data_IF_061328330063
#
_entry.id   IF_061328330063
#
_cell.length_a   1.000
_cell.length_b   1.000
_cell.length_c   1.000
_cell.angle_alpha   90.00
_cell.angle_beta   90.00
_cell.angle_gamma   90.00
#
_symmetry.space_group_name_H-M   'P 1'
#
loop_
_entity.id
_entity.type
_entity.pdbx_description
1 polymer ?
#
# COMPACT_ATOMS: atom_id res chain seq x y z
N UNK A 1 6.80 -11.60 -26.41
CA UNK A 1 5.58 -10.05 -26.60
C UNK A 1 4.36 -9.77 -26.43
N UNK A 2 4.31 -9.33 -25.36
CA UNK A 2 2.78 -9.26 -24.77
C UNK A 2 2.75 -8.02 -24.01
N UNK A 3 1.31 -7.05 -23.83
CA UNK A 3 1.27 -6.02 -24.06
C UNK A 3 1.30 -5.61 -21.99
N UNK A 4 1.67 -4.30 -21.47
CA UNK A 4 1.53 -4.42 -20.11
C UNK A 4 -0.28 -4.91 -19.66
N UNK A 5 -0.66 -4.41 -18.42
CA UNK A 5 -1.87 -4.81 -17.87
C UNK A 5 -2.25 -3.43 -17.95
N UNK A 6 -3.37 -3.36 -18.79
CA UNK A 6 -4.38 -2.07 -19.10
C UNK A 6 -5.65 -2.87 -18.08
N UNK A 7 -6.30 -1.30 -17.27
CA UNK A 7 -7.45 -1.36 -16.31
C UNK A 7 -8.18 -0.04 -16.77
N UNK A 8 -9.71 -0.45 -16.94
CA UNK A 8 -10.60 0.76 -17.68
C UNK A 8 -11.17 0.86 -16.26
N UNK A 9 -11.40 2.01 -15.71
CA UNK A 9 -12.19 2.23 -15.06
C UNK A 9 -13.22 3.64 -15.69
N UNK A 10 -14.28 2.86 -15.88
CA UNK A 10 -15.81 3.81 -16.64
C UNK A 10 -16.77 4.27 -15.09
N UNK A 11 -16.46 6.02 -15.49
CA UNK A 11 -17.30 7.23 -14.49
C UNK A 11 -18.98 7.07 -14.95
N UNK A 12 -19.86 6.45 -14.20
CA UNK A 12 -20.96 6.79 -14.08
C UNK A 12 -21.80 6.75 -13.60
N UNK A 13 -23.26 6.61 -12.62
CA UNK A 13 -23.75 6.68 -11.89
C UNK A 13 -23.29 5.57 -10.69
N UNK A 14 -22.55 4.41 -11.05
CA UNK A 14 -21.77 3.82 -10.98
C UNK A 14 -20.31 3.20 -11.55
N UNK A 15 -19.41 3.50 -10.57
CA UNK A 15 -17.59 3.22 -11.27
C UNK A 15 -17.86 1.68 -11.45
N UNK A 16 -18.15 0.97 -12.73
CA UNK A 16 -17.20 0.09 -12.83
C UNK A 16 -16.13 -0.22 -13.46
N UNK A 17 -15.53 -1.26 -13.27
CA UNK A 17 -14.00 -1.71 -13.57
C UNK A 17 -13.71 -2.76 -14.46
N UNK A 18 -12.64 -2.65 -15.28
CA UNK A 18 -12.43 -3.68 -16.33
C UNK A 18 -11.02 -3.93 -16.21
N UNK A 19 -11.11 -5.13 -15.34
CA UNK A 19 -9.08 -5.11 -15.07
C UNK A 19 -8.65 -5.99 -16.37
N UNK A 20 -8.13 -5.88 -17.13
CA UNK A 20 -7.63 -6.95 -18.31
C UNK A 20 -6.26 -7.37 -17.44
N UNK A 21 -6.48 -8.82 -18.02
CA UNK A 21 -5.33 -9.92 -17.61
C UNK A 21 -4.19 -9.27 -18.19
N UNK A 22 -2.90 -8.81 -17.02
CA UNK A 22 -1.52 -8.80 -17.39
C UNK A 22 -0.73 -9.79 -18.63
N UNK A 23 0.39 -9.88 -18.87
CA UNK A 23 1.30 -10.26 -19.38
C UNK A 23 1.52 -11.48 -18.44
N UNK A 24 1.50 -12.63 -19.02
CA UNK A 24 2.32 -14.16 -18.69
C UNK A 24 3.65 -14.01 -18.46
N UNK A 25 3.79 -14.32 -17.10
CA UNK A 25 5.83 -14.11 -16.79
C UNK A 25 6.16 -15.49 -16.66
N UNK A 26 6.68 -15.70 -17.72
CA UNK A 26 7.84 -16.67 -17.24
C UNK A 26 9.12 -16.82 -16.53
N UNK A 27 9.69 -18.42 -16.32
CA UNK A 27 10.37 -18.26 -15.55
C UNK A 27 12.25 -17.35 -15.60
N UNK A 28 12.18 -17.30 -16.98
CA UNK A 28 13.12 -16.70 -17.07
C UNK A 28 13.00 -14.98 -16.77
N UNK A 29 12.48 -14.31 -16.90
CA UNK A 29 11.63 -13.16 -16.59
C UNK A 29 11.68 -12.65 -15.01
N UNK A 30 11.36 -13.83 -14.62
CA UNK A 30 10.77 -13.91 -12.98
C UNK A 30 12.17 -14.21 -12.79
N UNK A 31 13.13 -14.81 -12.93
CA UNK A 31 14.78 -14.76 -12.62
C UNK A 31 15.52 -13.47 -12.78
N UNK A 32 15.31 -12.98 -13.98
CA UNK A 32 15.46 -10.95 -14.13
C UNK A 32 15.66 -9.98 -12.97
N UNK A 33 14.20 -10.55 -12.92
CA UNK A 33 13.42 -9.68 -11.27
C UNK A 33 13.65 -9.89 -10.07
N UNK A 34 14.25 -11.76 -9.65
CA UNK A 34 15.39 -11.52 -8.65
C UNK A 34 16.34 -11.64 -8.37
N UNK A 35 16.85 -11.30 -9.33
CA UNK A 35 18.42 -10.48 -9.55
C UNK A 35 18.33 -9.02 -9.32
N UNK A 36 17.58 -8.58 -9.91
CA UNK A 36 17.42 -7.12 -9.56
C UNK A 36 17.12 -6.93 -8.23
N UNK A 37 15.98 -7.42 -7.49
CA UNK A 37 15.47 -7.45 -6.25
C UNK A 37 16.70 -7.84 -5.66
N UNK A 38 17.36 -8.87 -5.42
CA UNK A 38 18.55 -9.06 -4.87
C UNK A 38 20.20 -8.50 -4.52
N UNK A 39 19.53 -7.29 -5.92
CA UNK A 39 21.04 -6.32 -6.18
C UNK A 39 20.64 -4.94 -5.05
N UNK A 40 19.86 -4.48 -4.74
CA UNK A 40 19.39 -3.62 -4.08
C UNK A 40 20.03 -3.17 -2.76
N UNK A 41 20.52 -1.96 -2.10
CA UNK A 41 21.13 -1.83 -1.01
C UNK A 41 20.28 -1.61 0.23
N UNK A 42 20.86 -2.11 2.05
CA UNK A 42 20.56 -1.64 2.89
C UNK A 42 19.70 0.10 2.96
N UNK A 43 20.24 0.64 2.00
CA UNK A 43 19.74 2.42 2.49
C UNK A 43 18.35 2.61 0.96
N UNK A 44 17.95 1.00 0.26
CA UNK A 44 17.03 1.32 -0.74
C UNK A 44 16.07 1.03 0.57
N UNK A 45 14.76 0.98 -0.27
CA UNK A 45 13.06 1.08 -0.11
C UNK A 45 12.28 0.31 -1.31
N UNK A 46 11.83 -0.56 -1.50
CA UNK A 46 11.11 -1.35 -2.15
C UNK A 46 10.16 -1.37 -1.80
N UNK A 47 8.61 -1.16 -3.00
CA UNK A 47 7.48 -0.94 -2.71
C UNK A 47 7.02 -2.37 -3.10
N UNK A 48 6.38 -3.15 -2.71
CA UNK A 48 5.15 -4.04 -3.53
C UNK A 48 3.96 -3.64 -3.19
N UNK A 49 3.16 -3.51 -4.66
CA UNK A 49 1.70 -2.76 -4.52
C UNK A 49 1.03 -3.81 -5.49
N UNK A 50 -0.39 -3.89 -5.12
CA UNK A 50 -0.81 -4.47 -5.97
C UNK A 50 -0.88 -5.99 -6.01
N UNK A 51 -1.44 -6.07 -7.57
CA UNK A 51 -1.69 -8.04 -7.44
C UNK A 51 -0.90 -8.33 -8.72
N UNK A 52 -0.31 -9.59 -8.15
CA UNK A 52 0.36 -10.42 -9.36
C UNK A 52 -0.19 -11.20 -10.71
N UNK A 53 0.93 -11.21 -11.28
CA UNK A 53 0.23 -11.69 -12.64
C UNK A 53 -0.63 -12.91 -12.64
N UNK A 54 -1.75 -13.16 -12.88
CA UNK A 54 -2.28 -14.31 -12.56
C UNK A 54 -1.91 -15.77 -12.77
N UNK A 55 -0.59 -15.79 -14.27
CA UNK A 55 0.12 -17.15 -13.95
C UNK A 55 1.34 -17.24 -12.76
N UNK A 56 1.42 -16.45 -11.71
CA UNK A 56 2.70 -16.29 -10.47
C UNK A 56 1.39 -16.19 -9.46
N UNK A 57 0.29 -15.82 -9.57
CA UNK A 57 -0.03 -15.46 -8.19
C UNK A 57 0.14 -14.61 -7.12
N UNK A 58 -0.33 -14.23 -6.22
CA UNK A 58 -0.26 -13.39 -5.27
C UNK A 58 1.16 -14.22 -4.45
N UNK A 59 1.31 -15.44 -4.26
CA UNK A 59 2.76 -16.26 -3.34
C UNK A 59 3.69 -16.08 -3.85
N UNK A 60 4.12 -15.63 -5.20
CA UNK A 60 5.04 -15.05 -5.61
C UNK A 60 5.61 -14.02 -4.68
N UNK A 61 5.03 -13.57 -4.25
CA UNK A 61 5.74 -12.23 -3.11
C UNK A 61 6.18 -12.63 -2.03
N UNK A 62 6.09 -14.50 -1.50
CA UNK A 62 6.32 -14.66 -0.85
C UNK A 62 7.64 -15.19 -0.75
N UNK A 63 8.15 -14.90 -2.19
CA UNK A 63 9.39 -15.36 -2.71
C UNK A 63 10.35 -14.14 -3.04
N UNK A 64 9.52 -13.39 -3.69
CA UNK A 64 10.31 -12.11 -3.91
C UNK A 64 10.75 -10.76 -2.51
N UNK A 65 9.90 -10.60 -1.25
CA UNK A 65 10.06 -10.34 -0.36
C UNK A 65 11.37 -10.71 0.20
N UNK A 66 11.42 -11.64 0.51
CA UNK A 66 12.63 -12.26 1.52
C UNK A 66 13.94 -12.04 0.68
N UNK A 67 14.15 -11.92 -0.36
CA UNK A 67 15.04 -11.48 -1.49
C UNK A 67 15.69 -10.04 -1.11
N UNK A 68 14.74 -9.34 -0.97
CA UNK A 68 14.84 -7.63 -0.70
C UNK A 68 15.27 -7.71 0.67
N UNK A 69 14.90 -8.34 1.76
CA UNK A 69 15.04 -7.88 3.31
C UNK A 69 16.56 -8.94 3.42
N UNK A 70 16.88 -9.82 2.73
CA UNK A 70 17.98 -10.33 3.16
C UNK A 70 19.38 -9.48 2.93
N UNK A 71 19.00 -8.09 1.79
CA UNK A 71 19.61 -7.27 1.15
C UNK A 71 20.14 -5.97 2.37
N UNK A 72 19.28 -6.44 3.38
CA UNK A 72 19.24 -5.35 4.79
C UNK A 72 18.22 -3.87 3.99
N UNK A 73 17.49 -3.61 2.81
CA UNK A 73 16.77 -3.13 2.18
C UNK A 73 15.16 -3.22 2.95
N UNK A 74 14.47 -1.93 3.20
CA UNK A 74 13.21 -1.96 3.95
C UNK A 74 12.26 -2.22 3.09
N UNK A 75 11.24 -2.77 3.11
CA UNK A 75 10.07 -3.24 2.26
C UNK A 75 8.81 -2.55 2.44
N UNK A 76 8.18 -1.74 1.89
CA UNK A 76 6.91 -1.25 1.71
C UNK A 76 5.70 -1.89 0.94
N UNK A 77 4.75 -2.62 1.80
CA UNK A 77 3.62 -3.54 1.35
C UNK A 77 2.23 -3.18 1.35
N UNK A 78 1.80 -2.64 -0.11
CA UNK A 78 0.58 -2.10 -0.19
C UNK A 78 -0.56 -3.17 -1.02
N UNK A 79 -0.21 -4.56 -0.20
CA UNK A 79 -1.44 -5.32 -0.28
C UNK A 79 -2.99 -5.33 0.03
N UNK A 80 -3.94 -6.30 -0.28
CA UNK A 80 -5.17 -6.64 0.44
C UNK A 80 -5.51 -7.98 1.17
N UNK A 81 -6.35 -8.11 1.76
CA UNK A 81 -6.68 -9.47 2.32
C UNK A 81 -5.91 -9.99 2.63
N UNK A 82 -5.15 -11.30 2.25
CA UNK A 82 -4.20 -12.65 2.42
C UNK A 82 -3.30 -12.26 2.20
N UNK A 83 -2.98 -11.61 1.20
CA UNK A 83 -1.83 -11.06 0.78
C UNK A 83 -0.94 -10.55 1.52
N UNK A 84 -1.83 -9.38 1.99
CA UNK A 84 -0.96 -7.87 3.11
C UNK A 84 -0.83 -9.11 4.51
N UNK A 85 -1.68 -9.86 5.24
CA UNK A 85 -1.56 -10.63 6.46
C UNK A 85 -0.69 -11.19 5.93
N UNK A 86 0.29 -12.37 4.75
CA UNK A 86 1.35 -13.20 4.62
C UNK A 86 2.50 -12.20 4.68
N UNK A 87 2.61 -10.91 4.34
CA UNK A 87 3.41 -9.95 4.35
C UNK A 87 3.87 -9.45 5.53
N UNK A 88 2.96 -9.85 6.63
CA UNK A 88 3.50 -9.54 7.70
C UNK A 88 4.59 -10.09 8.24
N UNK A 89 4.61 -10.88 8.11
CA UNK A 89 6.42 -12.03 8.13
C UNK A 89 7.32 -11.43 8.04
N UNK A 90 7.48 -10.65 6.92
CA UNK A 90 8.69 -9.88 6.91
C UNK A 90 9.10 -8.34 7.28
N UNK A 91 8.24 -8.11 8.07
CA UNK A 91 8.26 -6.84 8.94
C UNK A 91 8.39 -5.76 8.09
N UNK A 92 6.96 -5.51 7.35
CA UNK A 92 7.40 -4.55 6.62
C UNK A 92 6.99 -3.21 7.30
N UNK A 93 8.06 -2.04 6.59
CA UNK A 93 7.96 -0.48 6.82
C UNK A 93 6.76 0.07 7.15
N UNK A 94 5.94 -0.11 6.63
CA UNK A 94 4.95 -0.05 6.30
C UNK A 94 3.43 -0.97 5.63
N UNK A 95 2.53 -1.03 5.26
CA UNK A 95 1.19 -1.75 5.30
C UNK A 95 0.18 -0.17 5.04
N UNK A 96 -0.40 -0.47 4.29
CA UNK A 96 -2.04 0.67 4.50
C UNK A 96 -3.26 0.24 3.85
N UNK A 97 -3.48 -0.80 4.42
CA UNK A 97 -4.95 -1.04 4.21
C UNK A 97 -6.62 0.69 4.47
N UNK A 98 -6.98 0.09 3.09
CA UNK A 98 -8.62 0.97 3.44
C UNK A 98 -8.96 0.43 5.03
N UNK A 99 -10.31 1.42 4.87
CA UNK A 99 -11.48 0.90 5.84
C UNK A 99 -12.26 -0.21 5.64
N UNK A 100 -12.52 -0.45 4.55
CA UNK A 100 -13.05 -1.81 3.94
C UNK A 100 -12.17 -3.12 3.56
N UNK A 101 -11.06 -2.87 3.16
CA UNK A 101 -9.80 -4.38 3.43
C UNK A 101 -9.93 -4.54 4.77
N UNK A 102 -9.77 -3.61 5.91
CA UNK A 102 -9.74 -3.72 7.63
C UNK A 102 -10.92 -4.74 8.10
N UNK A 103 -12.28 -4.38 7.33
CA UNK A 103 -13.12 -4.67 7.68
C UNK A 103 -13.50 -5.97 7.14
N UNK A 104 -12.50 -6.19 6.05
CA UNK A 104 -12.51 -7.74 5.18
C UNK A 104 -12.03 -8.52 6.18
N UNK A 105 -10.31 -8.06 6.43
CA UNK A 105 -9.36 -8.91 6.92
C UNK A 105 -10.13 -9.89 8.16
N UNK A 106 -10.67 -9.01 9.08
CA UNK A 106 -11.13 -9.59 10.30
C UNK A 106 -12.54 -10.03 10.49
N UNK A 107 -13.33 -9.62 9.41
CA UNK A 107 -14.12 -9.95 9.13
C UNK A 107 -15.42 -9.10 10.11
N UNK A 108 -15.46 -7.69 10.41
CA UNK A 108 -15.92 -7.09 11.24
C UNK A 108 -16.73 -6.11 10.28
N UNK A 109 -17.33 -5.26 11.48
CA UNK A 109 -18.00 -3.44 10.98
C UNK A 109 -16.99 -2.89 12.07
N UNK A 110 -16.73 -1.29 11.11
CA UNK A 110 -15.75 -0.65 11.93
C UNK A 110 -16.61 0.44 12.39
N UNK A 111 -17.08 0.70 13.94
CA UNK A 111 -17.59 1.86 14.45
C UNK A 111 -17.15 2.90 14.91
N UNK A 112 -16.28 3.19 14.25
CA UNK A 112 -15.38 4.27 14.63
C UNK A 112 -14.00 4.86 14.67
N UNK A 113 -13.77 5.20 15.17
CA UNK A 113 -11.86 5.37 15.19
C UNK A 113 -11.43 4.50 16.22
N UNK A 114 -12.09 4.33 16.78
CA UNK A 114 -11.49 3.36 18.51
C UNK A 114 -11.40 1.63 17.53
N UNK A 115 -12.40 1.53 16.47
CA UNK A 115 -12.39 0.44 16.35
C UNK A 115 -11.41 0.39 14.82
N UNK A 116 -11.00 1.88 14.49
CA UNK A 116 -10.16 1.39 13.51
C UNK A 116 -8.59 0.53 14.01
N UNK A 117 -8.18 1.70 15.20
CA UNK A 117 -7.30 1.57 16.16
C UNK A 117 -6.65 0.54 16.52
N UNK A 118 -7.90 -0.13 16.75
CA UNK A 118 -7.83 -1.50 17.75
C UNK A 118 -7.56 -2.22 16.60
N UNK A 119 -7.89 -2.61 15.40
CA UNK A 119 -7.75 -3.82 14.18
C UNK A 119 -6.20 -3.09 13.74
N UNK A 120 -6.15 -2.05 13.61
CA UNK A 120 -4.57 -1.82 13.14
C UNK A 120 -3.66 -1.74 13.98
N UNK A 121 -3.82 -1.88 15.19
CA UNK A 121 -3.34 -2.35 16.55
C UNK A 121 -2.46 -4.13 15.97
N UNK A 122 -3.48 -4.86 15.66
CA UNK A 122 -3.55 -6.16 15.52
C UNK A 122 -2.88 -6.61 13.90
N UNK A 123 -2.65 -5.72 13.53
CA UNK A 123 -2.24 -6.23 12.02
C UNK A 123 -0.43 -5.31 12.49
N UNK A 124 -0.32 -4.27 13.43
CA UNK A 124 0.87 -4.07 13.90
C UNK A 124 1.68 -5.43 14.75
N UNK A 125 0.86 -5.88 15.70
CA UNK A 125 1.34 -7.14 16.53
C UNK A 125 1.56 -8.03 15.79
N UNK A 126 1.14 -8.19 14.45
CA UNK A 126 1.47 -9.52 13.30
C UNK A 126 3.01 -9.28 12.68
N UNK A 127 3.64 -7.59 12.65
CA UNK A 127 4.82 -7.32 12.48
C UNK A 127 5.23 -6.18 11.81
N UNK A 128 4.09 -5.42 11.35
CA UNK A 128 4.26 -4.30 10.42
C UNK A 128 5.13 -3.66 11.70
N UNK A 129 5.83 -2.43 10.98
CA UNK A 129 6.26 -1.55 11.66
C UNK A 129 5.64 0.04 12.07
N UNK A 130 4.71 -0.18 11.21
CA UNK A 130 3.80 1.06 10.82
C UNK A 130 2.70 1.01 9.59
N UNK A 131 1.59 0.91 10.50
CA UNK A 131 0.21 1.03 9.91
C UNK A 131 -0.72 2.35 9.68
N UNK A 132 -1.01 2.27 8.20
CA UNK A 132 -1.80 3.41 7.55
C UNK A 132 -3.17 3.27 7.11
N UNK A 133 -4.13 3.55 7.81
CA UNK A 133 -5.81 3.08 7.56
C UNK A 133 -6.27 4.21 6.71
N UNK A 134 -6.25 4.69 5.77
CA UNK A 134 -6.84 5.25 4.65
C UNK A 134 -8.33 5.28 4.75
N UNK A 135 -9.43 6.26 4.91
CA UNK A 135 -10.46 6.35 4.87
C UNK A 135 -11.22 7.45 4.38
N UNK A 136 -10.64 7.50 2.94
CA UNK A 136 -11.01 8.72 2.07
C UNK A 136 -11.61 9.73 2.74
N UNK A 137 -12.99 10.35 2.64
CA UNK A 137 -13.22 12.11 3.18
C UNK A 137 -13.00 11.95 4.76
N UNK A 138 -13.21 10.71 5.08
CA UNK A 138 -12.61 10.37 6.67
C UNK A 138 -11.46 10.70 7.26
N UNK A 139 -10.80 10.95 6.40
CA UNK A 139 -8.78 11.01 6.93
C UNK A 139 -8.33 9.96 6.88
N UNK A 140 -6.99 9.71 7.67
CA UNK A 140 -6.44 8.40 7.84
C UNK A 140 -5.44 8.51 9.36
N UNK A 141 -5.64 7.30 9.72
CA UNK A 141 -5.05 6.47 10.65
C UNK A 141 -3.68 6.05 10.38
N UNK A 142 -2.70 6.78 11.34
CA UNK A 142 -1.20 6.15 11.43
C UNK A 142 -1.40 5.46 12.78
N UNK A 143 -0.82 4.15 12.75
CA UNK A 143 -0.44 3.49 14.06
C UNK A 143 0.83 3.16 14.22
N UNK A 144 1.67 3.67 15.08
CA UNK A 144 2.87 2.93 15.39
C UNK A 144 3.03 2.05 16.62
N UNK A 145 4.23 1.53 16.75
CA UNK A 145 4.22 0.84 18.06
C UNK A 145 4.02 1.96 19.38
N UNK A 146 4.69 2.90 19.47
CA UNK A 146 4.25 4.19 20.85
C UNK A 146 3.45 4.64 21.05
N UNK A 147 2.47 5.19 19.61
CA UNK A 147 1.31 6.05 19.53
C UNK A 147 0.35 5.37 18.24
N UNK A 148 -1.05 6.23 18.25
CA UNK A 148 -1.53 6.52 16.50
C UNK A 148 -1.95 8.02 16.66
N UNK A 149 -2.20 7.92 15.45
CA UNK A 149 -2.29 9.57 14.61
C UNK A 149 -3.24 9.74 14.42
N UNK A 150 -4.14 10.33 14.36
CA UNK A 150 -5.30 10.87 13.01
C UNK A 150 -5.12 12.12 12.59
N UNK A 151 -4.51 12.38 11.03
CA UNK A 151 -4.82 12.90 10.29
C UNK A 151 -6.17 13.43 10.02
N UNK A 152 -6.51 14.22 9.89
CA UNK A 152 -7.85 14.73 9.61
C UNK A 152 -7.83 15.12 7.87
N UNK A 153 -9.07 14.67 7.46
CA UNK A 153 -9.05 15.24 5.86
C UNK A 153 -9.17 16.62 5.26
N UNK A 154 -8.69 16.39 4.61
CA UNK A 154 -8.27 18.06 4.07
C UNK A 154 -9.69 18.07 2.75
N UNK A 155 -10.18 18.99 3.49
CA UNK A 155 -11.60 19.51 2.54
C UNK A 155 -11.45 19.97 0.93
N UNK A 156 -11.92 19.65 0.16
CA UNK A 156 -11.76 19.98 -1.71
C UNK A 156 -12.80 19.08 -2.19
N UNK A 157 -12.71 19.60 -3.36
CA UNK A 157 -13.67 19.04 -4.53
C UNK A 157 -12.54 17.24 -4.96
N UNK A 158 -13.05 16.17 -4.85
CA UNK A 158 -12.27 14.76 -4.99
C UNK A 158 -12.73 14.71 -6.88
N UNK A 159 -11.79 14.83 -7.89
CA UNK A 159 -11.66 14.57 -8.93
C UNK A 159 -11.77 13.13 -9.72
N UNK A 160 -10.70 12.87 -9.14
CA UNK A 160 -10.14 11.04 -9.40
C UNK A 160 -9.46 10.82 -8.76
N UNK A 161 -10.22 9.41 -7.89
CA UNK A 161 -9.61 9.12 -6.73
C UNK A 161 -8.36 7.75 -7.03
N UNK A 162 -8.05 7.66 -8.19
CA UNK A 162 -7.36 6.77 -8.54
C UNK A 162 -5.70 7.10 -8.42
N UNK A 163 -5.14 6.15 -7.74
CA UNK A 163 -3.91 6.51 -7.11
C UNK A 163 -3.33 7.27 -6.13
N UNK A 164 -4.92 7.76 -5.31
CA UNK A 164 -4.48 8.10 -4.05
C UNK A 164 -4.01 7.66 -2.66
N UNK A 165 -4.01 6.16 -2.82
CA UNK A 165 -3.87 5.20 -2.12
C UNK A 165 -2.03 5.32 -2.33
N UNK A 166 -1.79 4.97 -3.57
CA UNK A 166 0.00 5.02 -3.77
C UNK A 166 0.38 6.07 -3.71
N UNK A 167 0.07 7.14 -4.14
CA UNK A 167 0.42 8.78 -3.81
C UNK A 167 0.88 8.71 -2.42
N UNK A 168 -0.61 8.49 -1.54
CA UNK A 168 -0.05 8.40 0.23
C UNK A 168 1.29 7.50 0.50
N UNK A 169 0.69 6.25 0.10
CA UNK A 169 2.15 5.60 0.36
C UNK A 169 3.42 6.00 -0.21
N UNK A 170 3.84 6.70 -1.24
CA UNK A 170 5.24 7.26 -1.56
C UNK A 170 5.60 8.53 -1.06
N UNK A 171 4.65 9.43 -0.50
CA UNK A 171 4.36 10.68 0.08
C UNK A 171 4.82 9.97 2.22
N UNK A 172 4.21 8.86 2.48
CA UNK A 172 5.06 8.55 3.64
C UNK A 172 6.14 8.29 3.85
N UNK A 173 6.52 7.22 2.85
CA UNK A 173 7.50 6.43 3.09
C UNK A 173 8.84 7.49 2.24
N UNK A 174 8.36 8.26 1.32
CA UNK A 174 9.79 9.09 1.31
C UNK A 174 10.18 10.14 2.22
N UNK A 175 9.28 10.66 3.08
CA UNK A 175 9.51 11.79 4.33
C UNK A 175 9.77 10.91 5.72
N UNK A 176 9.50 9.38 5.77
CA UNK A 176 9.67 8.97 6.74
C UNK A 176 11.34 8.31 6.84
N UNK A 177 11.70 7.72 5.50
CA UNK A 177 13.05 7.69 5.27
C UNK A 177 14.14 8.77 5.10
N UNK A 178 13.78 10.10 5.00
CA UNK A 178 14.62 11.10 5.57
C UNK A 178 14.58 12.00 6.78
N UNK A 179 13.32 11.63 7.46
CA UNK A 179 13.29 12.57 8.72
C UNK A 179 13.29 11.20 9.82
N UNK A 180 12.54 10.43 9.46
CA UNK A 180 12.39 9.01 10.60
C UNK A 180 10.98 9.48 11.63
N UNK A 181 10.78 10.36 11.14
CA UNK A 181 9.30 11.45 12.04
C UNK A 181 8.08 10.39 11.38
N UNK A 182 7.48 9.68 12.02
CA UNK A 182 6.24 9.18 11.41
C UNK A 182 5.02 9.98 11.00
N UNK A 183 4.77 11.42 12.06
CA UNK A 183 3.84 12.38 12.06
C UNK A 183 3.98 13.45 10.79
N UNK A 184 5.52 13.28 10.32
CA UNK A 184 5.66 14.31 9.12
C UNK A 184 5.50 13.82 8.34
N UNK A 185 6.15 12.30 7.98
CA UNK A 185 5.72 11.32 7.18
C UNK A 185 4.00 11.18 6.47
N UNK A 186 3.29 11.18 7.81
CA UNK A 186 1.71 11.09 7.54
C UNK A 186 1.07 12.40 6.86
N UNK A 187 1.76 13.14 7.49
CA UNK A 187 1.17 14.46 6.97
C UNK A 187 1.77 14.66 5.66
N UNK A 188 2.89 14.13 4.50
CA UNK A 188 3.43 14.34 3.74
C UNK A 188 2.43 13.31 2.58
N UNK A 189 1.85 12.14 3.49
CA UNK A 189 1.20 11.15 2.74
C UNK A 189 -0.04 11.29 2.53
N UNK A 190 -0.47 11.87 3.81
CA UNK A 190 -1.90 12.75 3.33
C UNK A 190 -2.68 13.92 2.28
N UNK A 191 -1.06 14.39 2.37
CA UNK A 191 -1.12 15.53 1.18
C UNK A 191 -0.81 15.38 -0.10
N UNK A 192 -0.27 13.87 -0.21
CA UNK A 192 0.62 13.28 -2.03
C UNK A 192 -0.94 13.16 -2.00
N UNK A 193 -1.63 11.91 -1.32
CA UNK A 193 -2.84 11.23 -1.74
C UNK A 193 -4.31 12.45 -1.95
N UNK A 194 -4.11 13.41 -1.34
CA UNK A 194 -4.97 14.18 -1.07
C UNK A 194 -4.83 15.00 -2.51
N UNK A 195 -3.74 15.70 -2.87
CA UNK A 195 -3.35 15.98 -4.60
C UNK A 195 -3.76 15.28 -5.35
N UNK A 196 -3.37 14.15 -5.27
CA UNK A 196 -3.85 13.11 -6.40
C UNK A 196 -5.16 13.05 -6.71
N UNK A 197 -6.08 12.94 -5.68
CA UNK A 197 -7.49 12.86 -5.46
C UNK A 197 -8.08 14.27 -6.02
N UNK A 198 -7.67 15.61 -5.78
CA UNK A 198 -8.12 16.95 -6.36
C UNK A 198 -7.36 16.73 -7.73
N UNK A 199 -6.59 16.15 -8.52
CA UNK A 199 -6.55 16.25 -9.65
C UNK A 199 -7.38 15.24 -10.64
N UNK A 200 -7.12 16.09 -11.74
CA UNK A 200 -8.28 15.50 -13.31
C UNK A 200 -7.21 14.17 -13.30
N UNK A 201 -5.70 13.84 -13.70
CA UNK A 201 -5.61 13.23 -13.57
C UNK A 201 -4.28 12.90 -12.69
N UNK A 202 -3.58 11.43 -12.35
CA UNK A 202 -2.52 11.32 -11.96
C UNK A 202 -1.77 12.37 -11.47
N UNK A 203 -1.41 13.10 -10.30
CA UNK A 203 -0.80 13.84 -9.59
C UNK A 203 0.68 13.49 -10.09
N UNK A 204 1.30 14.53 -10.90
CA UNK A 204 2.47 15.09 -10.94
C UNK A 204 3.86 15.31 -10.43
#
# INVERSE_FOLDING_TARGET
>A
DQDTRINVKIKADQETEINGAGPVINEYQLAELEAVLSSVSADDVVVFAGSAPSNLGNKVYNKLIPLVRETGAQVVCDFEGQTLLDSLAYQPLLVKPNNHELEAIFNVKLNGLADVEKYAREILAKGAQNVIISMAGDGALLVTPEAAYFAKPIKGTVKNSVGAGDSMVAGFTGEFVKSGDPIEALKWGVACGTSTAFSDDLAT
#
